data_IF_472650212861
#
_entry.id   IF_472650212861
#
_cell.length_a   1.000
_cell.length_b   1.000
_cell.length_c   1.000
_cell.angle_alpha   90.00
_cell.angle_beta   90.00
_cell.angle_gamma   90.00
#
_symmetry.space_group_name_H-M   'P 1'
#
loop_
_entity.id
_entity.type
_entity.pdbx_description
1 polymer ?
#
# COMPACT_ATOMS: atom_id res chain seq x y z
N UNK A 1 -3.91 10.90 63.32
CA UNK A 1 -4.62 11.99 62.38
C UNK A 1 -3.55 11.86 61.14
N UNK A 2 -3.91 10.37 60.62
CA UNK A 2 -3.00 10.11 59.28
C UNK A 2 -3.41 9.31 58.43
N UNK A 3 -4.65 9.27 58.37
CA UNK A 3 -5.60 8.43 57.63
C UNK A 3 -6.10 8.96 56.28
N UNK A 4 -6.43 10.79 56.02
CA UNK A 4 -7.02 11.22 54.64
C UNK A 4 -5.98 11.58 54.06
N UNK A 5 -4.87 11.33 54.07
CA UNK A 5 -3.40 11.80 53.18
C UNK A 5 -3.48 10.53 51.83
N UNK A 6 -3.44 9.36 52.55
CA UNK A 6 -3.46 8.02 51.47
C UNK A 6 -4.72 8.11 50.20
N UNK A 7 -5.88 8.48 50.68
CA UNK A 7 -7.36 8.25 49.15
C UNK A 7 -7.05 9.54 48.98
N UNK A 8 -6.70 10.64 49.00
CA UNK A 8 -6.82 12.01 47.73
C UNK A 8 -5.92 11.68 47.02
N UNK A 9 -4.33 10.87 47.20
CA UNK A 9 -3.25 10.68 46.31
C UNK A 9 -3.80 9.28 45.34
N UNK A 10 -4.60 8.21 45.70
CA UNK A 10 -5.44 7.08 44.89
C UNK A 10 -6.14 7.76 44.07
N UNK A 11 -6.86 8.50 44.10
CA UNK A 11 -7.71 9.47 43.56
C UNK A 11 -7.33 9.85 42.33
N UNK A 12 -6.21 11.24 42.62
CA UNK A 12 -5.84 11.42 41.68
C UNK A 12 -4.78 10.47 40.89
N UNK A 13 -4.70 9.40 41.65
CA UNK A 13 -3.91 8.69 40.34
C UNK A 13 -4.99 7.86 39.47
N UNK A 14 -6.14 7.70 39.95
CA UNK A 14 -6.90 6.55 39.01
C UNK A 14 -7.14 8.00 38.41
N UNK A 15 -7.86 8.95 38.34
CA UNK A 15 -7.85 9.94 37.56
C UNK A 15 -7.13 10.42 36.61
N UNK A 16 -5.94 10.30 37.27
CA UNK A 16 -4.89 10.59 36.00
C UNK A 16 -4.35 9.61 34.74
N UNK A 17 -4.87 7.95 35.31
CA UNK A 17 -4.50 6.88 34.70
C UNK A 17 -5.85 7.14 33.59
N UNK A 18 -7.34 7.28 34.05
CA UNK A 18 -8.33 7.69 32.87
C UNK A 18 -8.27 8.18 32.20
N UNK A 19 -7.29 9.76 32.40
CA UNK A 19 -7.72 10.43 31.50
C UNK A 19 -6.40 10.08 30.03
N UNK A 20 -5.29 9.85 30.48
CA UNK A 20 -4.43 9.24 29.74
C UNK A 20 -4.54 7.90 29.19
N UNK A 21 -5.45 6.95 29.19
CA UNK A 21 -6.27 5.95 28.48
C UNK A 21 -7.35 6.50 27.37
N UNK A 22 -8.05 7.98 27.86
CA UNK A 22 -9.27 8.54 26.91
C UNK A 22 -8.73 9.36 25.97
N UNK A 23 -7.58 10.09 26.50
CA UNK A 23 -6.76 10.63 25.48
C UNK A 23 -5.80 9.92 24.40
N UNK A 24 -5.28 8.29 24.43
CA UNK A 24 -5.18 7.62 23.74
C UNK A 24 -6.02 7.17 22.97
N UNK A 25 -7.10 6.56 23.37
CA UNK A 25 -8.22 6.68 22.34
C UNK A 25 -8.68 7.32 21.61
N UNK A 26 -8.93 8.53 22.52
CA UNK A 26 -9.37 9.23 20.95
C UNK A 26 -8.12 10.19 20.08
N UNK A 27 -6.98 9.50 20.26
CA UNK A 27 -5.80 9.60 19.57
C UNK A 27 -5.93 8.72 18.34
N UNK A 28 -6.28 7.17 18.99
CA UNK A 28 -6.68 5.91 17.96
C UNK A 28 -8.05 6.16 16.80
N UNK A 29 -8.72 7.17 17.65
CA UNK A 29 -9.73 7.26 17.03
C UNK A 29 -10.00 8.41 15.92
N UNK A 30 -9.14 9.48 16.22
CA UNK A 30 -9.08 10.76 15.90
C UNK A 30 -8.12 10.68 14.42
N UNK A 31 -7.31 9.30 14.10
CA UNK A 31 -6.48 9.10 13.08
C UNK A 31 -7.12 9.55 11.59
N UNK A 32 -6.42 10.49 11.32
CA UNK A 32 -7.21 10.60 9.55
C UNK A 32 -7.58 9.09 9.19
N UNK A 33 -8.88 8.90 9.00
CA UNK A 33 -9.44 7.78 7.81
C UNK A 33 -9.44 8.16 6.72
N UNK A 34 -8.22 7.93 6.04
CA UNK A 34 -8.16 7.92 4.47
C UNK A 34 -9.17 7.65 3.76
N UNK A 35 -10.60 8.83 3.39
CA UNK A 35 -11.78 8.33 2.64
C UNK A 35 -11.33 8.18 1.43
N UNK A 36 -10.36 7.27 0.65
CA UNK A 36 -11.13 6.97 -0.56
C UNK A 36 -12.05 7.30 -1.22
N UNK A 37 -12.33 7.79 -2.25
CA UNK A 37 -13.57 7.58 -2.76
C UNK A 37 -13.73 6.73 -3.90
N UNK A 38 -14.75 5.42 -3.63
CA UNK A 38 -14.51 4.05 -3.92
C UNK A 38 -15.62 3.89 -5.04
N UNK A 39 -16.09 3.50 -6.33
CA UNK A 39 -17.09 2.45 -7.03
C UNK A 39 -16.71 1.27 -6.52
N UNK A 40 -18.17 0.59 -5.98
CA UNK A 40 -18.17 -0.48 -5.81
C UNK A 40 -18.83 -1.49 -6.70
N UNK A 41 -18.19 -1.97 -7.68
CA UNK A 41 -18.62 -2.98 -8.39
C UNK A 41 -18.02 -4.20 -8.13
N UNK A 42 -17.16 -5.24 -8.09
CA UNK A 42 -16.66 -6.49 -7.77
C UNK A 42 -15.49 -6.55 -6.81
N UNK A 43 -15.79 -5.64 -5.51
CA UNK A 43 -14.24 -5.36 -4.51
C UNK A 43 -12.61 -5.37 -4.97
N UNK A 44 -13.32 -4.59 -6.47
CA UNK A 44 -12.05 -4.25 -6.80
C UNK A 44 -11.70 -2.91 -7.15
N UNK A 45 -11.27 -1.81 -6.19
CA UNK A 45 -10.80 -0.64 -6.39
C UNK A 45 -10.10 -0.05 -7.75
N UNK A 46 -10.34 0.83 -8.65
CA UNK A 46 -9.84 0.97 -9.71
C UNK A 46 -9.53 2.77 -9.31
N UNK A 47 -8.70 3.26 -8.15
CA UNK A 47 -8.24 4.49 -8.27
C UNK A 47 -8.20 5.06 -9.30
N UNK A 48 -8.29 6.41 -9.56
CA UNK A 48 -7.85 7.16 -10.49
C UNK A 48 -6.22 7.52 -10.45
N UNK A 49 -5.33 7.20 -11.54
CA UNK A 49 -4.29 7.29 -11.62
C UNK A 49 -3.28 8.19 -11.12
N UNK A 50 -4.34 9.14 -10.11
CA UNK A 50 -3.34 10.65 -9.71
C UNK A 50 -3.51 10.29 -8.83
N UNK A 51 -3.77 9.38 -7.91
CA UNK A 51 -3.04 9.12 -6.28
C UNK A 51 -1.61 9.15 -5.93
N UNK A 52 -1.18 9.94 -5.15
CA UNK A 52 0.12 10.29 -5.15
C UNK A 52 0.26 9.25 -4.11
N UNK A 53 -0.40 8.46 -3.23
CA UNK A 53 0.04 6.93 -2.70
C UNK A 53 0.02 5.86 -3.32
N UNK A 54 -0.46 5.66 -4.48
CA UNK A 54 -0.48 4.42 -5.37
C UNK A 54 0.68 4.78 -6.17
N UNK A 55 0.97 5.92 -6.69
CA UNK A 55 2.43 6.38 -7.50
C UNK A 55 3.59 5.50 -6.57
N UNK A 56 3.25 6.24 -5.52
CA UNK A 56 4.71 5.71 -4.19
C UNK A 56 4.73 4.07 -4.19
N UNK A 57 3.42 3.16 -4.48
CA UNK A 57 3.46 2.13 -3.87
C UNK A 57 4.31 1.44 -5.45
N UNK A 58 3.41 2.04 -6.63
CA UNK A 58 4.42 1.34 -7.77
C UNK A 58 5.92 1.47 -8.01
N UNK A 59 6.22 2.90 -7.40
CA UNK A 59 7.92 3.01 -7.51
C UNK A 59 8.22 1.89 -6.38
N UNK A 60 7.65 2.36 -5.36
CA UNK A 60 8.38 0.73 -4.52
C UNK A 60 8.31 -0.45 -4.96
N UNK A 61 7.53 -1.13 -5.88
CA UNK A 61 7.70 -1.97 -6.64
C UNK A 61 8.42 -2.59 -7.06
N UNK A 62 8.98 -1.43 -8.20
CA UNK A 62 10.09 -1.48 -9.03
C UNK A 62 11.10 -1.21 -8.54
N UNK A 63 11.30 -0.60 -7.30
CA UNK A 63 12.76 0.05 -6.37
C UNK A 63 12.81 -1.71 -5.80
N UNK A 64 12.21 -2.29 -4.79
CA UNK A 64 12.33 -3.38 -4.64
C UNK A 64 12.65 -4.70 -5.67
N UNK A 65 12.70 -4.55 -6.81
CA UNK A 65 12.74 -5.47 -7.78
C UNK A 65 14.16 -5.18 -8.03
N UNK A 66 14.29 -4.13 -8.33
CA UNK A 66 15.93 -3.27 -8.75
C UNK A 66 16.67 -3.96 -7.79
N UNK A 67 16.36 -4.00 -6.67
CA UNK A 67 17.35 -3.97 -5.97
C UNK A 67 17.88 -5.41 -5.71
N UNK A 68 17.36 -6.52 -6.46
CA UNK A 68 17.80 -7.77 -6.60
C UNK A 68 19.13 -7.97 -7.06
N UNK A 69 19.19 -6.59 -8.02
CA UNK A 69 20.34 -6.73 -9.34
C UNK A 69 21.26 -6.09 -8.73
N UNK A 70 21.37 -5.26 -7.43
CA UNK A 70 22.14 -4.14 -7.39
C UNK A 70 23.52 -5.16 -7.00
N UNK A 71 24.07 -4.63 -7.28
CA UNK A 71 26.10 -5.01 -7.66
C UNK A 71 26.19 -5.90 -8.97
N UNK A 72 25.50 -6.63 -9.87
CA UNK A 72 25.24 -6.88 -11.14
C UNK A 72 26.12 -5.87 -11.91
N UNK A 73 27.24 -5.96 -12.92
CA UNK A 73 27.15 -5.04 -14.15
C UNK A 73 26.40 -5.25 -15.47
N UNK A 74 25.41 -6.05 -15.42
CA UNK A 74 23.99 -6.15 -15.74
C UNK A 74 22.98 -5.31 -15.31
N UNK A 75 23.27 -4.63 -14.47
CA UNK A 75 22.13 -3.44 -14.08
C UNK A 75 21.45 -2.77 -14.55
N UNK A 76 22.06 -2.43 -15.67
CA UNK A 76 21.43 -1.42 -16.66
C UNK A 76 20.44 -2.17 -17.62
N UNK A 77 20.85 -3.60 -17.73
CA UNK A 77 19.69 -4.27 -18.93
C UNK A 77 18.80 -5.13 -17.89
N UNK A 78 19.09 -5.48 -16.81
CA UNK A 78 17.62 -5.70 -15.72
C UNK A 78 16.73 -4.87 -15.19
N UNK A 79 17.07 -3.69 -14.69
CA UNK A 79 16.14 -2.31 -14.07
C UNK A 79 15.65 -1.94 -15.02
N UNK A 80 14.34 -1.88 -14.22
CA UNK A 80 13.16 -1.77 -15.03
C UNK A 80 12.85 -0.38 -14.48
N UNK A 81 12.40 0.65 -15.27
CA UNK A 81 11.20 1.85 -15.15
C UNK A 81 10.89 2.13 -15.28
N UNK A 82 10.15 0.90 -15.66
CA UNK A 82 8.71 1.17 -16.44
C UNK A 82 7.60 2.20 -15.56
N UNK A 83 6.77 2.90 -16.38
CA UNK A 83 5.92 3.62 -16.10
C UNK A 83 4.65 2.77 -15.79
N UNK A 84 3.66 3.33 -14.93
CA UNK A 84 2.32 2.73 -14.23
C UNK A 84 1.65 2.56 -15.40
N UNK A 85 0.99 1.68 -15.62
CA UNK A 85 0.18 2.07 -16.74
C UNK A 85 -1.37 1.43 -16.44
N UNK A 86 -1.39 0.39 -15.32
CA UNK A 86 -2.93 -0.18 -15.02
C UNK A 86 -2.72 -0.68 -13.61
N UNK A 87 -3.73 -0.25 -12.91
CA UNK A 87 -3.92 -0.93 -11.50
C UNK A 87 -4.86 -1.32 -10.93
N UNK A 88 -5.29 -2.26 -9.87
CA UNK A 88 -6.22 -3.06 -8.84
C UNK A 88 -6.34 -2.73 -7.51
N UNK A 89 -6.88 -2.26 -6.99
CA UNK A 89 -6.73 -2.63 -5.49
C UNK A 89 -7.72 -3.32 -5.02
N UNK A 90 -7.30 -3.94 -3.88
CA UNK A 90 -8.25 -5.04 -2.61
C UNK A 90 -7.82 -5.34 -1.55
N UNK A 91 -9.17 -5.20 -1.11
CA UNK A 91 -8.90 -5.41 0.42
C UNK A 91 -8.20 -7.24 0.78
N UNK A 92 -7.63 -7.24 1.99
CA UNK A 92 -7.88 -8.49 1.75
C UNK A 92 -7.01 -8.66 3.36
N UNK A 93 -7.65 -10.38 3.80
CA UNK A 93 -7.44 -10.53 5.27
C UNK A 93 -5.82 -10.76 5.87
N UNK A 94 -5.60 -9.88 6.73
CA UNK A 94 -5.98 -9.75 7.95
C UNK A 94 -6.25 -8.04 7.80
N UNK A 95 -6.95 -7.29 6.83
CA UNK A 95 -6.97 -5.95 6.66
C UNK A 95 -6.31 -5.49 5.64
N UNK A 96 -5.30 -6.06 4.99
CA UNK A 96 -4.13 -5.82 4.12
C UNK A 96 -5.11 -4.90 2.78
N UNK A 97 -4.39 -3.90 2.22
CA UNK A 97 -4.69 -3.63 1.10
C UNK A 97 -3.47 -4.09 -0.37
N UNK A 98 -4.13 -4.97 -0.52
CA UNK A 98 -3.24 -5.29 -1.97
C UNK A 98 -3.60 -4.74 -3.79
N UNK A 99 -2.06 -4.48 -3.67
CA UNK A 99 -2.05 -3.35 -4.96
C UNK A 99 -1.66 -4.41 -5.70
N UNK A 100 -2.28 -4.65 -7.21
CA UNK A 100 -1.77 -4.90 -8.27
C UNK A 100 -1.66 -4.41 -9.47
N UNK A 101 -0.55 -4.02 -9.84
CA UNK A 101 0.08 -2.76 -11.32
C UNK A 101 0.44 -3.62 -12.47
N UNK A 102 0.31 -2.77 -13.25
CA UNK A 102 0.50 -3.05 -14.81
C UNK A 102 1.68 -2.39 -14.82
N UNK A 103 3.10 -2.43 -15.21
CA UNK A 103 3.60 -1.67 -15.49
C UNK A 103 4.38 -1.91 -16.91
N UNK A 104 4.43 -1.23 -17.60
CA UNK A 104 5.36 -0.58 -19.08
C UNK A 104 6.99 -0.59 -18.90
N UNK A 105 7.87 -1.31 -19.45
CA UNK A 105 9.01 -0.41 -19.52
C UNK A 105 9.32 -0.70 -20.89
N UNK A 106 9.99 0.51 -20.83
CA UNK A 106 10.08 1.61 -22.18
C UNK A 106 11.85 1.39 -22.47
N UNK A 107 12.37 1.36 -21.42
CA UNK A 107 14.30 1.16 -21.11
C UNK A 107 14.51 -0.18 -22.10
N UNK A 108 13.95 -0.78 -22.30
CA UNK A 108 14.76 -1.81 -23.72
C UNK A 108 14.30 -1.42 -24.73
N UNK A 109 15.23 -2.31 -25.69
CA UNK A 109 14.93 -2.46 -27.35
C UNK A 109 13.28 -2.91 -27.95
N UNK A 110 12.76 -3.64 -26.98
CA UNK A 110 11.42 -4.37 -26.63
C UNK A 110 10.73 -3.48 -25.40
N UNK A 111 9.55 -3.27 -25.81
CA UNK A 111 8.51 -3.05 -24.80
C UNK A 111 7.92 -3.97 -23.80
N UNK A 112 8.74 -3.89 -22.91
CA UNK A 112 8.21 -5.23 -21.69
C UNK A 112 7.05 -4.75 -21.19
N UNK A 113 6.30 -5.85 -20.75
CA UNK A 113 5.08 -5.80 -19.71
C UNK A 113 5.36 -5.92 -18.68
N UNK A 114 4.92 -5.57 -17.36
CA UNK A 114 5.11 -6.34 -15.78
C UNK A 114 3.80 -7.02 -15.42
N UNK A 115 3.85 -7.58 -14.42
CA UNK A 115 2.77 -6.98 -13.13
C UNK A 115 3.31 -7.62 -11.89
N UNK A 116 3.05 -6.37 -10.79
CA UNK A 116 3.67 -6.37 -9.60
C UNK A 116 2.37 -6.44 -8.71
N UNK A 117 2.92 -6.97 -7.41
CA UNK A 117 1.94 -7.57 -6.44
C UNK A 117 2.46 -6.67 -5.19
N UNK A 118 2.00 -5.65 -4.83
CA UNK A 118 2.24 -5.24 -3.20
C UNK A 118 1.11 -5.14 -2.17
N UNK A 119 1.38 -5.90 -0.64
CA UNK A 119 0.39 -5.73 -0.11
C UNK A 119 1.12 -4.56 1.13
N UNK A 120 -0.01 -3.70 1.41
CA UNK A 120 0.21 -2.81 2.30
C UNK A 120 -0.68 -3.17 3.96
N UNK A 121 -0.11 -2.85 4.97
CA UNK A 121 -0.59 -2.98 6.38
C UNK A 121 -0.64 -1.55 6.80
N UNK A 122 -1.14 -0.56 6.96
CA UNK A 122 -0.68 0.90 7.60
C UNK A 122 -0.76 0.83 8.71
N UNK A 123 -1.43 0.22 9.45
CA UNK A 123 -1.82 -0.16 10.99
C UNK A 123 0.02 -1.09 11.58
N UNK A 124 0.19 -1.12 10.74
CA UNK A 124 1.76 -2.34 11.05
C UNK A 124 2.84 -1.47 10.31
N UNK A 125 2.80 -0.71 9.65
CA UNK A 125 3.88 0.02 8.93
C UNK A 125 4.33 -0.80 7.86
N UNK A 126 3.70 -1.74 7.40
CA UNK A 126 4.15 -2.66 6.35
C UNK A 126 4.01 -2.62 5.58
N UNK A 127 5.16 -2.92 4.26
CA UNK A 127 4.37 -3.06 2.78
C UNK A 127 5.67 -4.25 2.52
N UNK A 128 5.54 -5.16 1.24
CA UNK A 128 5.71 -5.98 1.00
C UNK A 128 5.68 -6.21 -0.67
N UNK A 129 6.46 -6.26 -1.08
CA UNK A 129 6.50 -6.70 -2.97
C UNK A 129 6.52 -8.17 -2.59
N UNK A 130 5.06 -8.44 -2.95
CA UNK A 130 4.87 -10.65 -3.11
C UNK A 130 5.41 -10.93 -4.45
N UNK A 131 5.43 -10.73 -5.60
CA UNK A 131 5.74 -10.88 -6.77
C UNK A 131 5.73 -9.81 -7.58
N UNK A 132 6.54 -9.76 -8.56
CA UNK A 132 6.88 -8.80 -9.62
C UNK A 132 7.33 -10.45 -10.99
N UNK A 133 6.38 -9.83 -12.29
CA UNK A 133 6.19 -11.10 -12.90
C UNK A 133 6.45 -10.25 -14.21
N UNK A 134 7.49 -10.82 -15.51
CA UNK A 134 7.27 -10.39 -16.74
C UNK A 134 6.07 -11.14 -17.47
N UNK A 135 4.91 -9.81 -18.10
CA UNK A 135 4.06 -10.61 -18.71
C UNK A 135 4.36 -10.84 -20.13
N UNK A 136 3.74 -12.37 -20.70
CA UNK A 136 3.63 -12.70 -22.16
C UNK A 136 2.82 -11.62 -23.04
N UNK A 137 3.57 -10.91 -24.29
CA UNK A 137 2.80 -10.25 -24.96
C UNK A 137 1.40 -10.29 -25.45
N UNK A 138 1.02 -11.61 -25.39
CA UNK A 138 -0.19 -11.82 -25.81
C UNK A 138 -1.55 -11.77 -24.78
N UNK A 139 -0.64 -12.09 -23.43
CA UNK A 139 -1.99 -11.51 -22.82
C UNK A 139 -2.90 -10.01 -21.94
N UNK A 140 -1.63 -8.70 -22.63
CA UNK A 140 -1.84 -8.15 -21.92
C UNK A 140 -3.57 -7.34 -22.96
N UNK A 141 -3.29 -7.73 -24.51
CA UNK A 141 -4.49 -7.60 -25.47
C UNK A 141 -5.76 -8.81 -24.73
N UNK A 142 -6.13 -9.62 -23.97
CA UNK A 142 -6.89 -10.25 -23.72
C UNK A 142 -7.29 -9.03 -22.04
N UNK A 143 -6.37 -8.73 -21.10
CA UNK A 143 -6.85 -7.89 -20.40
C UNK A 143 -7.16 -6.88 -20.59
N UNK A 144 -6.89 -5.96 -21.65
CA UNK A 144 -7.71 -4.63 -22.63
C UNK A 144 -8.78 -4.86 -22.98
N UNK A 145 -9.02 -5.84 -23.48
CA UNK A 145 -10.76 -6.07 -24.16
C UNK A 145 -11.52 -6.40 -22.83
N UNK A 146 -11.53 -7.09 -21.88
CA UNK A 146 -11.80 -7.73 -21.01
C UNK A 146 -12.84 -6.58 -19.67
N UNK A 147 -12.90 -5.09 -20.04
CA UNK A 147 -13.64 -4.17 -19.32
C UNK A 147 -13.69 -3.08 -20.20
N UNK A 148 -14.50 -3.17 -21.03
CA UNK A 148 -15.35 -2.46 -21.31
C UNK A 148 -15.83 -1.02 -20.75
N UNK A 149 -14.91 -0.24 -21.90
CA UNK A 149 -14.90 1.21 -21.01
C UNK A 149 -15.88 2.56 -21.79
N UNK A 150 -17.15 2.27 -21.93
CA UNK A 150 -17.71 3.48 -22.21
C UNK A 150 -18.03 4.11 -20.70
#
# INVERSE_FOLDING_TARGET
MIRRHGERVFVVALTLIAVVTLVGLLFVLNRPRNRYDYQLGDGCLLPRRSDPHVEKMAEFAVAEYNKQFDGEEEQTKKSVSGHLTRMKIQIVAPGGIKYTFQIMDRHHPVVMFYEAVVIEMNWLNYRKLVYFKKLRRGFFNQLVTDVNWD
#
